data_IF_881660508375
#
_entry.id   IF_881660508375
#
_cell.length_a   1.000
_cell.length_b   1.000
_cell.length_c   1.000
_cell.angle_alpha   90.00
_cell.angle_beta   90.00
_cell.angle_gamma   90.00
#
_symmetry.space_group_name_H-M   'P 1'
#
loop_
_entity.id
_entity.type
_entity.pdbx_description
1 polymer ?
#
# COMPACT_ATOMS: atom_id res chain seq x y z
N UNK A 1 -3.80 -15.84 -6.50
CA UNK A 1 -5.07 -16.21 -7.17
C UNK A 1 -5.28 -15.10 -7.97
N UNK A 2 -5.21 -14.61 -9.12
CA UNK A 2 -6.08 -13.16 -9.82
C UNK A 2 -7.43 -13.68 -9.79
N UNK A 3 -7.95 -12.62 -8.88
CA UNK A 3 -9.71 -12.51 -8.98
C UNK A 3 -9.99 -11.74 -9.85
N UNK A 4 -10.62 -11.84 -10.72
CA UNK A 4 -11.51 -11.10 -11.84
C UNK A 4 -12.69 -10.73 -11.37
N UNK A 5 -12.97 -9.00 -11.10
CA UNK A 5 -13.89 -8.14 -10.99
C UNK A 5 -15.38 -8.64 -11.03
N UNK A 6 -15.40 -9.57 -12.40
CA UNK A 6 -16.48 -10.69 -12.64
C UNK A 6 -17.14 -11.09 -11.67
N UNK A 7 -16.16 -11.65 -10.93
CA UNK A 7 -16.41 -12.98 -9.73
C UNK A 7 -17.14 -11.62 -8.75
N UNK A 8 -16.29 -10.92 -8.42
CA UNK A 8 -16.45 -9.74 -7.23
C UNK A 8 -17.82 -9.04 -7.55
N UNK A 9 -18.70 -9.08 -8.98
CA UNK A 9 -20.35 -9.24 -8.82
C UNK A 9 -20.87 -9.90 -8.09
N UNK A 10 -20.36 -10.90 -7.90
CA UNK A 10 -21.33 -12.14 -7.34
C UNK A 10 -21.42 -11.40 -4.88
N UNK A 11 -20.96 -10.14 -4.85
CA UNK A 11 -21.08 -9.95 -3.81
C UNK A 11 -22.20 -8.62 -4.11
N UNK A 12 -23.10 -8.91 -3.11
CA UNK A 12 -24.29 -7.95 -3.47
C UNK A 12 -24.45 -6.48 -2.79
N UNK A 13 -23.06 -6.51 -2.11
CA UNK A 13 -22.87 -5.37 -1.03
C UNK A 13 -20.94 -4.63 -1.24
N UNK A 14 -20.81 -3.70 -1.36
CA UNK A 14 -19.70 -3.06 -0.78
C UNK A 14 -19.09 -3.70 0.39
N UNK A 15 -19.96 -3.66 1.32
CA UNK A 15 -19.64 -5.00 2.57
C UNK A 15 -19.22 -5.84 2.34
N UNK A 16 -19.96 -6.57 1.72
CA UNK A 16 -19.54 -8.04 1.66
C UNK A 16 -18.06 -8.30 1.04
N UNK A 17 -17.95 -7.35 -0.29
CA UNK A 17 -16.39 -7.38 -0.59
C UNK A 17 -15.31 -6.99 -0.03
N UNK A 18 -15.56 -6.17 1.09
CA UNK A 18 -14.62 -5.42 1.79
C UNK A 18 -14.76 -6.82 2.80
N UNK A 19 -14.87 -7.47 3.55
CA UNK A 19 -15.25 -8.50 4.56
C UNK A 19 -14.44 -9.80 3.98
N UNK A 20 -14.72 -10.35 2.47
CA UNK A 20 -14.34 -11.07 1.50
C UNK A 20 -12.57 -10.66 1.52
N UNK A 21 -12.30 -9.65 1.34
CA UNK A 21 -11.26 -9.32 1.03
C UNK A 21 -10.22 -9.12 2.14
N UNK A 22 -10.74 -8.98 3.00
CA UNK A 22 -9.82 -8.83 4.72
C UNK A 22 -9.78 -10.15 5.16
N UNK A 23 -10.68 -10.98 4.67
CA UNK A 23 -10.75 -12.70 4.92
C UNK A 23 -10.00 -13.05 4.02
N UNK A 24 -9.52 -12.89 2.51
CA UNK A 24 -8.85 -13.74 1.51
C UNK A 24 -7.61 -14.03 1.90
N UNK A 25 -7.11 -15.30 2.00
CA UNK A 25 -5.43 -15.70 2.20
C UNK A 25 -4.90 -15.64 1.02
N UNK A 26 -5.45 -15.86 -0.29
CA UNK A 26 -5.19 -16.22 -1.29
C UNK A 26 -4.75 -15.39 -3.18
N UNK A 27 -5.93 -14.51 -2.55
CA UNK A 27 -5.96 -13.19 -3.71
C UNK A 27 -4.24 -12.38 -3.17
N UNK A 28 -3.99 -12.02 -4.38
CA UNK A 28 -2.85 -11.21 -4.79
C UNK A 28 -2.60 -10.23 -5.54
N UNK A 29 -4.01 -10.27 -6.59
CA UNK A 29 -4.19 -9.27 -7.44
C UNK A 29 -5.64 -9.62 -8.11
N UNK A 30 -6.05 -8.17 -8.51
CA UNK A 30 -7.30 -7.53 -8.64
C UNK A 30 -7.02 -7.17 -10.70
N UNK A 31 -7.79 -7.35 -11.16
CA UNK A 31 -8.07 -6.42 -12.86
C UNK A 31 -9.14 -5.67 -12.81
N UNK A 32 -9.07 -4.55 -13.34
CA UNK A 32 -10.55 -3.32 -13.62
C UNK A 32 -10.48 -3.31 -15.16
N UNK A 33 -10.10 -4.28 -15.85
CA UNK A 33 -10.53 -3.96 -17.23
C UNK A 33 -11.73 -3.67 -17.65
N UNK A 34 -12.61 -4.06 -17.18
CA UNK A 34 -14.23 -4.10 -17.60
C UNK A 34 -15.33 -3.33 -16.77
N UNK A 35 -14.34 -2.34 -15.97
CA UNK A 35 -15.65 -1.42 -15.07
C UNK A 35 -15.46 0.11 -15.56
N UNK A 36 -16.24 1.22 -16.12
CA UNK A 36 -15.84 2.03 -16.89
C UNK A 36 -16.30 3.47 -16.09
N UNK A 37 -16.97 3.18 -14.29
CA UNK A 37 -17.06 3.55 -13.26
C UNK A 37 -17.04 2.95 -11.86
N UNK A 38 -16.42 3.38 -11.06
CA UNK A 38 -16.83 2.42 -9.88
C UNK A 38 -17.57 3.75 -8.67
N UNK A 39 -18.70 3.19 -7.92
CA UNK A 39 -19.06 4.33 -7.03
C UNK A 39 -18.19 4.47 -5.70
N UNK A 40 -18.52 5.62 -5.59
CA UNK A 40 -17.49 6.18 -4.13
C UNK A 40 -17.18 5.15 -3.28
N UNK A 41 -18.42 4.37 -2.50
CA UNK A 41 -18.38 3.82 -1.57
C UNK A 41 -17.71 2.57 -2.35
N UNK A 42 -17.96 2.08 -3.07
CA UNK A 42 -17.53 1.00 -3.25
C UNK A 42 -15.79 0.62 -3.52
N UNK A 43 -15.10 2.06 -3.92
CA UNK A 43 -13.67 1.99 -4.11
C UNK A 43 -13.19 2.08 -2.14
N UNK A 44 -13.99 3.70 -1.67
CA UNK A 44 -13.54 2.73 0.18
C UNK A 44 -13.59 1.60 0.58
N UNK A 45 -14.97 0.79 0.20
CA UNK A 45 -15.04 -0.63 1.09
C UNK A 45 -13.63 -1.41 0.65
N UNK A 46 -13.84 -1.26 -0.98
CA UNK A 46 -12.51 -1.97 -1.81
C UNK A 46 -11.16 -1.58 -0.94
N UNK A 47 -10.72 -0.58 -0.78
CA UNK A 47 -9.41 0.15 -0.30
C UNK A 47 -9.24 -0.72 1.07
N UNK A 48 -10.57 -0.57 1.88
CA UNK A 48 -10.33 -1.02 2.96
C UNK A 48 -10.35 -2.70 3.30
N UNK A 49 -10.88 -3.50 2.36
CA UNK A 49 -10.59 -4.65 2.47
C UNK A 49 -9.18 -5.38 2.26
N UNK A 50 -8.57 -4.59 1.35
CA UNK A 50 -6.98 -4.69 0.53
C UNK A 50 -6.14 -4.28 1.35
N UNK A 51 -6.78 -2.97 2.72
CA UNK A 51 -6.11 -2.74 3.31
C UNK A 51 -5.34 -3.94 4.78
N UNK A 52 -6.63 -4.99 4.70
CA UNK A 52 -7.09 -5.68 5.92
C UNK A 52 -6.39 -7.25 5.48
N UNK A 53 -6.30 -7.28 3.94
CA UNK A 53 -5.77 -8.83 3.82
C UNK A 53 -4.58 -8.89 4.06
N UNK A 54 -3.78 -9.56 4.75
CA UNK A 54 -2.61 -10.02 5.20
C UNK A 54 -1.81 -10.53 3.57
N UNK A 55 -2.15 -10.92 3.43
CA UNK A 55 -1.35 -11.59 1.78
C UNK A 55 -1.15 -10.31 0.91
N UNK A 56 -2.11 -9.55 1.08
CA UNK A 56 -1.51 -8.32 0.30
C UNK A 56 -0.67 -6.88 1.00
N UNK A 57 -0.66 -7.28 2.19
CA UNK A 57 -0.03 -6.31 3.27
C UNK A 57 1.34 -6.74 3.29
N UNK A 58 1.58 -8.21 3.44
CA UNK A 58 2.58 -8.86 3.29
C UNK A 58 3.31 -9.08 1.82
N UNK A 59 2.50 -8.89 1.02
CA UNK A 59 3.39 -8.49 -0.58
C UNK A 59 3.86 -7.69 -0.65
N UNK A 60 3.27 -6.28 -0.23
CA UNK A 60 3.28 -4.81 0.17
C UNK A 60 4.67 -4.66 0.99
N UNK A 61 4.53 -5.28 1.53
CA UNK A 61 5.84 -5.50 2.41
C UNK A 61 6.78 -5.78 2.06
N UNK A 62 6.80 -7.56 1.40
CA UNK A 62 8.29 -8.10 0.80
C UNK A 62 8.38 -6.88 -0.35
N UNK A 63 7.63 -6.34 -1.14
CA UNK A 63 8.04 -5.30 -2.28
C UNK A 63 8.35 -4.18 -1.45
N UNK A 64 8.10 -3.47 -0.49
CA UNK A 64 9.03 -2.48 -0.01
C UNK A 64 10.11 -3.02 0.61
N UNK A 65 10.93 -3.84 1.38
CA UNK A 65 11.38 -3.87 1.78
C UNK A 65 12.93 -4.92 0.94
N UNK A 66 12.38 -5.02 -0.94
CA UNK A 66 13.08 -5.42 -2.11
C UNK A 66 13.35 -3.75 -2.75
N UNK A 67 12.71 -3.47 -2.32
CA UNK A 67 12.54 -1.57 -3.00
C UNK A 67 13.77 -1.48 -2.06
N UNK A 68 13.31 -1.14 -0.71
CA UNK A 68 14.82 -0.36 -0.12
C UNK A 68 15.96 -0.77 0.10
N UNK A 69 15.95 -2.50 -0.45
CA UNK A 69 17.28 -3.00 -0.37
C UNK A 69 18.30 -2.36 -1.87
N UNK A 70 17.55 -1.85 -2.62
CA UNK A 70 17.80 -1.74 -4.26
C UNK A 70 17.29 -0.15 -4.31
N UNK A 71 16.87 0.72 -4.11
CA UNK A 71 16.53 2.00 -4.74
C UNK A 71 17.07 2.91 -4.86
N UNK A 72 18.69 3.08 -4.24
CA UNK A 72 20.05 3.61 -4.43
C UNK A 72 20.97 3.10 -5.37
N UNK A 73 20.53 1.61 -5.51
CA UNK A 73 21.44 0.74 -6.50
C UNK A 73 20.98 1.27 -8.24
N UNK A 74 21.90 1.22 -8.84
CA UNK A 74 22.17 1.49 -10.39
C UNK A 74 21.62 0.45 -11.19
N UNK A 75 21.29 -0.32 -10.28
CA UNK A 75 21.05 -2.09 -11.14
C UNK A 75 19.38 -1.98 -11.48
N UNK A 76 18.65 -1.11 -10.03
CA UNK A 76 17.04 -0.99 -10.51
C UNK A 76 16.94 0.01 -11.17
N UNK A 77 17.62 0.99 -11.56
CA UNK A 77 17.44 1.70 -12.59
C UNK A 77 17.55 1.13 -13.77
N UNK A 78 18.56 0.17 -14.10
CA UNK A 78 18.82 -0.28 -15.21
C UNK A 78 17.60 -1.31 -15.98
N UNK A 79 17.49 -1.73 -14.64
CA UNK A 79 15.87 -3.27 -14.73
C UNK A 79 14.66 -2.64 -15.15
N UNK A 80 14.51 -1.22 -14.20
CA UNK A 80 13.32 -1.16 -14.36
C UNK A 80 12.76 -0.23 -15.78
N UNK A 81 13.43 0.44 -16.25
CA UNK A 81 14.43 1.05 -17.95
C UNK A 81 13.81 -0.12 -18.68
N UNK A 82 14.27 -1.50 -18.76
CA UNK A 82 14.67 -2.71 -19.55
C UNK A 82 13.13 -2.99 -19.12
N UNK A 83 12.31 -3.16 -18.45
CA UNK A 83 10.81 -3.93 -18.06
C UNK A 83 9.92 -2.97 -18.50
N UNK A 84 9.91 -1.76 -18.44
CA UNK A 84 8.80 -0.59 -18.67
C UNK A 84 8.99 0.15 -19.74
N UNK A 85 10.11 -0.07 -20.56
CA UNK A 85 10.66 0.93 -21.59
C UNK A 85 10.66 2.44 -21.54
N UNK A 86 10.59 2.65 -20.04
CA UNK A 86 11.09 3.75 -19.90
C UNK A 86 12.31 4.71 -20.04
N UNK A 87 12.21 6.03 -20.11
CA UNK A 87 13.84 6.76 -20.45
C UNK A 87 14.06 7.12 -19.06
N UNK A 88 15.79 7.45 -18.99
CA UNK A 88 16.25 7.25 -17.87
C UNK A 88 15.39 8.91 -16.55
N UNK A 89 14.92 9.96 -17.14
CA UNK A 89 13.98 10.42 -16.18
C UNK A 89 13.02 10.45 -15.68
N UNK A 90 12.12 9.42 -16.71
CA UNK A 90 11.30 9.09 -15.80
C UNK A 90 11.04 7.42 -15.00
N UNK A 91 12.35 6.65 -15.26
CA UNK A 91 12.76 5.67 -14.21
C UNK A 91 13.10 6.28 -13.12
N UNK A 92 13.72 7.58 -12.88
CA UNK A 92 14.04 8.12 -11.61
C UNK A 92 12.97 8.88 -11.16
N UNK A 93 12.01 9.21 -11.58
CA UNK A 93 10.55 10.07 -11.36
C UNK A 93 9.77 8.51 -10.72
N UNK A 94 9.46 7.43 -11.27
CA UNK A 94 9.36 6.41 -10.84
C UNK A 94 10.15 5.82 -9.65
N UNK A 95 11.21 5.97 -9.81
CA UNK A 95 11.81 5.64 -8.30
C UNK A 95 11.39 6.69 -7.07
N UNK A 96 11.38 7.74 -7.23
CA UNK A 96 11.31 8.57 -6.49
C UNK A 96 9.55 9.02 -5.89
N UNK A 97 8.73 8.43 -6.95
CA UNK A 97 7.24 7.96 -6.61
C UNK A 97 7.26 7.31 -5.63
N UNK A 98 7.90 5.65 -6.40
CA UNK A 98 7.83 4.68 -4.99
C UNK A 98 8.35 4.79 -3.79
N UNK A 99 9.23 5.35 -3.45
CA UNK A 99 9.88 6.04 -2.48
C UNK A 99 9.03 7.10 -1.41
N UNK A 100 8.50 8.00 -2.22
CA UNK A 100 7.61 8.87 -1.64
C UNK A 100 6.11 7.96 -1.05
N UNK A 101 5.99 7.16 -2.09
CA UNK A 101 4.36 6.01 -1.52
C UNK A 101 4.59 5.37 0.04
N UNK A 102 6.20 5.05 -0.20
CA UNK A 102 7.04 3.92 0.97
C UNK A 102 6.71 4.71 2.28
N UNK A 103 7.28 6.10 2.05
CA UNK A 103 6.93 7.26 3.41
C UNK A 103 5.72 7.43 3.54
N UNK A 104 4.95 7.89 2.84
CA UNK A 104 3.74 7.99 2.91
C UNK A 104 2.70 7.14 3.67
N UNK A 105 2.96 5.78 3.13
CA UNK A 105 2.53 4.18 3.54
C UNK A 105 3.01 3.66 4.51
N UNK A 106 4.53 4.30 5.14
CA UNK A 106 5.36 3.27 6.16
C UNK A 106 4.46 2.79 7.36
N UNK A 107 4.06 2.95 8.40
CA UNK A 107 2.70 2.20 8.98
C UNK A 107 1.97 1.30 8.33
N UNK A 108 1.14 1.26 7.50
CA UNK A 108 0.34 0.34 6.90
C UNK A 108 1.34 -1.19 5.95
N UNK A 109 2.39 -0.01 5.38
CA UNK A 109 2.95 -1.71 4.54
C UNK A 109 3.62 -2.36 5.91
N UNK A 110 4.55 -1.67 6.80
CA UNK A 110 4.76 -2.38 7.97
C UNK A 110 3.92 -3.50 8.95
N UNK A 111 2.78 -3.00 8.57
CA UNK A 111 1.66 -3.50 9.56
C UNK A 111 1.21 -3.06 11.57
N UNK A 112 2.17 -2.16 11.03
CA UNK A 112 2.50 -1.08 12.36
C UNK A 112 0.85 -0.87 12.74
N UNK A 113 0.04 -0.10 11.97
CA UNK A 113 -1.53 0.19 11.89
C UNK A 113 -2.08 -0.13 11.25
N UNK A 114 -3.40 -0.69 11.50
CA UNK A 114 -4.60 -0.83 10.08
C UNK A 114 -5.20 -0.07 9.57
N UNK A 115 -5.13 1.72 10.01
CA UNK A 115 -5.70 2.25 8.69
C UNK A 115 -5.71 3.90 9.53
N UNK A 116 -5.18 3.99 10.81
CA UNK A 116 -4.82 5.59 11.60
C UNK A 116 -4.04 5.19 13.02
N UNK A 117 -3.10 6.27 13.36
CA UNK A 117 -2.76 6.21 14.14
C UNK A 117 -3.93 7.02 15.22
N UNK A 118 -4.43 6.26 16.05
CA UNK A 118 -5.60 7.04 17.14
C UNK A 118 -5.28 6.64 18.37
N UNK A 119 -4.88 8.12 19.36
CA UNK A 119 -4.97 8.03 20.66
C UNK A 119 -6.16 8.14 21.71
N UNK A 120 -6.09 7.27 22.61
CA UNK A 120 -7.04 7.56 23.64
C UNK A 120 -7.07 9.11 24.11
N UNK A 121 -8.24 9.51 24.31
CA UNK A 121 -8.31 11.13 24.72
C UNK A 121 -7.50 11.36 26.39
N UNK A 122 -6.92 12.64 25.91
CA UNK A 122 -6.08 13.12 26.65
C UNK A 122 -5.61 14.27 26.73
N UNK A 123 -5.39 15.13 27.74
CA UNK A 123 -5.43 17.01 27.34
C UNK A 123 -4.17 17.19 26.93
N UNK A 124 -3.27 16.91 26.75
CA UNK A 124 -1.92 16.75 26.02
C UNK A 124 -1.72 16.49 24.68
N UNK A 125 -1.28 17.45 23.63
CA UNK A 125 -1.14 16.64 22.47
C UNK A 125 -0.32 15.54 22.26
N UNK A 126 -0.78 15.04 21.91
CA UNK A 126 -0.76 13.50 21.88
C UNK A 126 -0.16 13.01 19.83
N UNK A 127 0.41 11.65 20.00
CA UNK A 127 0.86 11.32 18.47
C UNK A 127 0.13 11.02 17.16
N UNK A 128 -1.09 10.76 17.54
CA UNK A 128 -2.13 11.51 16.50
C UNK A 128 -2.49 12.68 15.77
N UNK A 129 -2.11 13.77 17.02
CA UNK A 129 -1.90 14.52 16.60
C UNK A 129 -0.83 15.71 15.27
N UNK A 130 0.15 14.25 15.13
CA UNK A 130 1.16 14.60 14.37
C UNK A 130 0.50 15.03 13.01
N UNK A 131 1.11 15.79 12.04
CA UNK A 131 0.66 16.33 10.79
C UNK A 131 1.73 15.65 9.92
N UNK A 132 1.53 15.31 8.83
CA UNK A 132 1.51 14.73 7.79
C UNK A 132 3.23 15.18 7.44
N UNK A 133 3.97 16.28 7.57
CA UNK A 133 5.31 16.08 7.44
C UNK A 133 5.71 15.70 8.73
N UNK A 134 5.30 16.09 9.98
CA UNK A 134 6.04 15.37 10.97
C UNK A 134 6.01 13.69 11.08
N UNK A 135 5.21 13.26 10.45
CA UNK A 135 5.12 11.62 10.82
C UNK A 135 5.95 11.27 9.32
N UNK A 136 6.41 11.89 8.25
CA UNK A 136 7.39 11.64 6.65
C UNK A 136 8.77 12.45 7.87
N UNK A 137 9.35 12.96 8.71
CA UNK A 137 10.61 13.85 9.55
C UNK A 137 10.72 12.51 10.54
N UNK A 138 9.89 11.51 10.98
CA UNK A 138 9.82 10.51 11.77
C UNK A 138 10.05 9.40 11.10
N UNK A 139 9.76 8.62 9.79
CA UNK A 139 9.37 7.82 8.77
C UNK A 139 10.92 7.81 8.00
N UNK A 140 11.31 8.99 7.82
CA UNK A 140 12.79 9.06 7.08
C UNK A 140 13.84 7.72 7.89
N UNK A 141 13.80 7.97 8.87
CA UNK A 141 15.04 7.26 10.26
C UNK A 141 14.91 5.90 10.28
N UNK A 142 13.39 5.60 9.41
CA UNK A 142 12.98 4.07 10.03
C UNK A 142 13.19 2.94 8.26
N UNK A 143 13.50 2.14 8.74
CA UNK A 143 13.54 0.87 7.79
C UNK A 143 11.93 -0.12 7.84
N UNK A 144 11.87 -0.33 6.55
CA UNK A 144 10.16 -1.78 6.60
C UNK A 144 11.47 -3.07 7.01
N UNK A 145 12.79 -3.43 7.23
CA UNK A 145 13.12 -4.34 7.58
C UNK A 145 13.10 -4.04 8.95
N UNK A 146 13.57 -3.24 9.93
CA UNK A 146 13.31 -3.53 11.39
C UNK A 146 12.20 -3.54 11.81
N UNK A 147 11.26 -3.40 11.80
CA UNK A 147 9.85 -3.81 12.14
C UNK A 147 9.43 -5.23 12.30
N UNK A 148 10.14 -5.88 13.66
CA UNK A 148 9.69 -7.56 13.48
C UNK A 148 7.98 -7.78 13.28
N UNK A 149 7.80 -8.49 13.30
CA UNK A 149 6.07 -9.37 12.28
C UNK A 149 5.60 -9.93 13.75
#
# INVERSE_FOLDING_TARGET
>A
MLVGIDEVREFETATSLSYLLAHNKTATKFSFSTMTSLYFEFVEEFSRGMQQNKTIVNLDRQCAEGFECFSGRPCLRKLLKKVTGKTEPEALLAISAAERYLRDNYLLITGIVRHSVECHPAKTTQVDALNKDCWLAIVRHLRVADVLA
#
